data_IF_127996395154
#
_entry.id   IF_127996395154
#
_cell.length_a   1.000
_cell.length_b   1.000
_cell.length_c   1.000
_cell.angle_alpha   90.00
_cell.angle_beta   90.00
_cell.angle_gamma   90.00
#
_symmetry.space_group_name_H-M   'P 1'
#
loop_
_entity.id
_entity.type
_entity.pdbx_description
1 polymer ?
#
# COMPACT_ATOMS: atom_id res chain seq x y z
N UNK A 1 -15.46 20.30 8.88
CA UNK A 1 -14.07 19.86 9.17
C UNK A 1 -13.50 19.73 8.04
N UNK A 2 -12.73 20.44 7.68
CA UNK A 2 -11.56 20.67 6.36
C UNK A 2 -10.90 19.80 6.77
N UNK A 3 -10.54 18.48 5.66
CA UNK A 3 -9.34 17.68 6.14
C UNK A 3 -7.92 18.21 5.17
N UNK A 4 -6.90 18.50 5.80
CA UNK A 4 -5.40 18.85 4.93
C UNK A 4 -4.96 18.12 4.94
N UNK A 5 -4.63 17.28 3.53
CA UNK A 5 -3.85 16.67 3.01
C UNK A 5 -2.72 17.41 2.56
N UNK A 6 -1.45 16.93 2.81
CA UNK A 6 0.52 17.08 2.81
C UNK A 6 0.99 16.29 3.45
N UNK A 7 2.46 16.66 2.82
CA UNK A 7 3.55 15.67 2.56
C UNK A 7 3.91 15.43 4.04
N UNK A 8 3.87 13.93 4.51
CA UNK A 8 4.79 13.93 5.97
C UNK A 8 5.99 14.49 6.04
N UNK A 9 6.31 15.02 7.53
CA UNK A 9 7.57 15.48 7.63
C UNK A 9 8.03 14.33 8.83
N UNK A 10 9.46 14.87 9.48
CA UNK A 10 10.09 14.13 10.03
C UNK A 10 9.17 14.01 11.34
N UNK A 11 8.24 15.21 11.92
CA UNK A 11 7.76 15.46 12.86
C UNK A 11 6.65 14.09 13.51
N UNK A 12 6.14 13.84 12.34
CA UNK A 12 4.88 12.98 12.16
C UNK A 12 4.87 11.69 12.40
N UNK A 13 6.15 11.01 12.19
CA UNK A 13 6.91 9.79 11.56
C UNK A 13 6.47 9.11 13.06
N UNK A 14 6.43 9.36 14.13
CA UNK A 14 5.80 8.86 15.23
C UNK A 14 4.81 8.60 15.31
N UNK A 15 3.84 9.43 14.91
CA UNK A 15 2.19 9.67 14.81
C UNK A 15 1.77 8.72 13.88
N UNK A 16 2.30 8.81 12.79
CA UNK A 16 2.09 8.10 11.63
C UNK A 16 2.18 6.30 12.33
N UNK A 17 3.33 6.23 12.80
CA UNK A 17 3.71 4.68 13.39
C UNK A 17 2.57 4.41 14.34
N UNK A 18 2.37 5.17 14.56
CA UNK A 18 1.00 4.98 16.42
C UNK A 18 -0.05 4.84 15.39
N UNK A 19 -0.60 5.16 14.40
CA UNK A 19 -2.01 5.34 13.80
C UNK A 19 -1.95 4.17 13.12
N UNK A 20 -1.17 4.12 12.32
CA UNK A 20 -0.89 3.00 11.56
C UNK A 20 -0.72 1.41 12.22
N UNK A 21 -0.03 1.40 13.20
CA UNK A 21 -0.44 0.10 14.27
C UNK A 21 -1.70 0.00 14.34
N UNK A 22 -2.82 1.18 14.63
CA UNK A 22 -3.88 0.88 15.22
C UNK A 22 -5.13 0.58 14.64
N UNK A 23 -4.65 1.08 13.15
CA UNK A 23 -5.52 0.53 12.41
C UNK A 23 -5.16 -0.56 11.49
N UNK A 24 -4.17 -1.50 11.92
CA UNK A 24 -4.21 -2.45 11.38
C UNK A 24 -3.93 -3.69 12.62
N UNK A 25 -3.93 -3.45 13.72
CA UNK A 25 -3.67 -4.30 14.85
C UNK A 25 -4.79 -5.64 14.71
N UNK A 26 -4.66 -6.22 14.56
CA UNK A 26 -5.03 -8.06 14.62
C UNK A 26 -6.33 -7.63 13.42
N UNK A 27 -5.97 -6.74 12.79
CA UNK A 27 -6.65 -6.95 11.10
C UNK A 27 -6.27 -8.03 10.43
N UNK A 28 -5.11 -8.47 9.82
CA UNK A 28 -5.34 -9.58 8.75
C UNK A 28 -3.92 -10.94 9.66
N UNK A 29 -3.40 -10.67 10.74
CA UNK A 29 -1.96 -11.20 11.28
C UNK A 29 -2.89 -10.90 12.97
N UNK A 30 -2.83 -11.93 14.08
CA UNK A 30 -2.76 -11.09 15.60
C UNK A 30 -1.28 -9.76 15.54
N UNK A 31 -1.97 -9.11 16.18
CA UNK A 31 -0.70 -7.97 16.14
C UNK A 31 -0.69 -7.19 14.45
N UNK A 32 0.06 -6.66 14.25
CA UNK A 32 0.90 -6.41 12.94
C UNK A 32 1.97 -5.77 12.88
N UNK A 33 2.54 -5.51 11.31
CA UNK A 33 3.40 -5.08 10.86
C UNK A 33 3.72 -3.88 10.39
N UNK A 34 3.10 -3.70 9.61
CA UNK A 34 2.58 -1.99 9.13
C UNK A 34 3.25 -1.12 9.52
N UNK A 35 3.33 -0.95 10.82
CA UNK A 35 4.37 0.47 11.20
C UNK A 35 5.09 0.23 11.18
N UNK A 36 5.98 -1.02 11.10
CA UNK A 36 7.45 -1.04 11.26
C UNK A 36 7.83 -1.19 9.54
N UNK A 37 6.88 -1.40 8.47
CA UNK A 37 7.23 -0.71 6.98
C UNK A 37 6.95 0.71 7.01
N UNK A 38 6.41 1.53 7.62
CA UNK A 38 6.44 2.73 7.69
C UNK A 38 7.92 3.11 8.13
N UNK A 39 8.46 2.54 9.34
CA UNK A 39 9.59 3.15 9.62
C UNK A 39 11.04 2.76 8.82
N UNK A 40 10.70 1.54 7.74
CA UNK A 40 11.80 1.29 7.18
C UNK A 40 12.01 1.97 5.96
N UNK A 41 10.46 1.87 5.39
CA UNK A 41 10.32 2.56 4.06
C UNK A 41 10.90 3.65 3.83
N UNK A 42 10.82 4.66 4.84
CA UNK A 42 11.74 6.02 4.17
C UNK A 42 13.09 6.10 3.97
N UNK A 43 13.70 5.04 4.77
CA UNK A 43 15.61 4.97 4.49
C UNK A 43 15.83 4.15 3.21
N UNK A 44 14.59 3.88 2.54
CA UNK A 44 14.67 2.72 2.05
C UNK A 44 15.15 3.55 0.11
N UNK A 45 15.76 2.93 -0.74
CA UNK A 45 15.96 3.64 -1.93
C UNK A 45 14.92 3.57 -3.38
N UNK A 46 13.75 2.89 -3.10
CA UNK A 46 12.68 2.96 -3.31
C UNK A 46 11.65 3.89 -2.95
N UNK A 47 11.70 4.16 -1.59
CA UNK A 47 10.89 5.19 -1.44
C UNK A 47 10.48 6.74 -2.30
N UNK A 48 9.60 7.28 -2.49
CA UNK A 48 9.02 7.88 -3.44
C UNK A 48 8.31 9.32 -1.98
N UNK A 49 9.49 9.93 -1.32
CA UNK A 49 8.68 11.25 -0.61
C UNK A 49 7.57 12.44 -0.94
N UNK A 50 7.87 12.13 -2.08
CA UNK A 50 6.98 13.52 -3.14
C UNK A 50 5.17 12.61 -3.43
N UNK A 51 5.13 11.41 -2.43
CA UNK A 51 4.01 10.86 -2.47
C UNK A 51 3.84 10.09 -1.51
N UNK A 52 4.52 10.51 -0.38
CA UNK A 52 4.37 10.52 1.16
C UNK A 52 3.53 11.47 1.69
N UNK A 53 2.25 11.37 1.66
CA UNK A 53 1.12 12.36 2.34
C UNK A 53 0.87 11.58 3.65
N UNK A 54 0.55 12.66 4.61
CA UNK A 54 -0.53 12.74 5.69
C UNK A 54 -1.83 13.60 5.16
N UNK A 55 -3.34 13.06 5.80
CA UNK A 55 -4.17 13.96 6.22
C UNK A 55 -3.94 14.01 7.55
N UNK A 56 -4.36 15.33 7.91
CA UNK A 56 -4.82 15.81 9.26
C UNK A 56 -5.93 16.63 9.18
N UNK A 57 -6.51 16.28 10.49
CA UNK A 57 -8.07 17.20 11.28
C UNK A 57 -7.79 17.56 12.33
N UNK A 58 -7.81 19.08 12.69
CA UNK A 58 -7.49 19.56 13.51
C UNK A 58 -6.27 19.57 14.14
N UNK A 59 -5.41 19.30 13.64
CA UNK A 59 -3.68 19.17 14.30
C UNK A 59 -3.43 17.85 14.45
N UNK A 60 -4.76 16.79 14.21
CA UNK A 60 -3.93 15.49 14.62
C UNK A 60 -4.18 14.30 12.67
N UNK A 61 -2.52 14.11 13.28
CA UNK A 61 -2.91 13.24 11.58
C UNK A 61 -4.18 11.96 11.96
N UNK A 62 -5.24 11.71 10.79
CA UNK A 62 -6.28 10.59 10.88
C UNK A 62 -5.84 9.77 9.23
N UNK A 63 -4.69 9.99 8.88
CA UNK A 63 -4.80 9.07 7.75
C UNK A 63 -3.33 9.09 7.00
N UNK A 64 -2.82 8.35 6.04
CA UNK A 64 -1.32 8.36 5.59
C UNK A 64 -1.52 7.73 4.60
N UNK A 65 -0.20 7.72 3.55
CA UNK A 65 -0.11 6.91 1.92
C UNK A 65 1.40 6.98 1.69
N UNK A 66 2.10 5.83 1.42
CA UNK A 66 3.23 5.79 1.43
C UNK A 66 3.58 5.18 -0.13
N UNK A 67 4.30 5.71 -0.90
CA UNK A 67 5.07 4.90 -1.97
C UNK A 67 6.29 4.68 -1.85
N UNK A 68 6.53 3.61 -3.17
CA UNK A 68 7.32 3.16 -3.26
C UNK A 68 7.83 2.80 -4.81
N UNK A 69 8.87 2.86 -5.66
CA UNK A 69 9.17 2.26 -7.09
C UNK A 69 8.75 0.62 -6.79
N UNK A 70 8.24 0.61 -8.15
CA UNK A 70 8.09 -0.63 -8.31
C UNK A 70 8.25 -1.46 -9.68
N UNK A 71 8.41 -2.43 -10.75
CA UNK A 71 8.53 -2.31 -11.96
C UNK A 71 8.20 -3.80 -13.10
N UNK A 72 7.89 -3.46 -13.81
CA UNK A 72 6.82 -4.22 -14.29
C UNK A 72 8.47 -4.72 -15.90
N UNK A 73 8.36 -6.13 -15.52
CA UNK A 73 9.07 -7.11 -15.93
C UNK A 73 8.08 -7.39 -17.57
N UNK A 74 8.25 -6.93 -18.86
CA UNK A 74 7.84 -7.51 -19.61
C UNK A 74 8.79 -8.56 -20.51
N UNK A 75 8.02 -9.65 -21.28
CA UNK A 75 8.62 -11.00 -22.50
C UNK A 75 10.36 -10.58 -22.58
N UNK A 76 10.66 -9.44 -23.03
CA UNK A 76 11.82 -9.46 -23.77
C UNK A 76 12.67 -8.81 -22.53
N UNK A 77 12.64 -8.86 -21.28
CA UNK A 77 13.05 -8.30 -19.70
C UNK A 77 13.21 -6.92 -20.20
N UNK A 78 12.25 -6.42 -20.73
CA UNK A 78 12.06 -5.01 -20.66
C UNK A 78 11.58 -4.53 -19.11
N UNK A 79 12.55 -3.66 -18.94
CA UNK A 79 12.21 -2.91 -17.30
C UNK A 79 11.46 -1.72 -17.26
N UNK A 80 10.14 -1.58 -17.16
CA UNK A 80 9.16 -0.01 -16.66
C UNK A 80 9.00 0.45 -15.56
N UNK A 81 9.49 0.92 -14.84
CA UNK A 81 9.32 1.62 -13.63
C UNK A 81 7.72 2.51 -13.68
N UNK A 82 6.90 1.48 -12.31
CA UNK A 82 5.77 2.22 -12.03
C UNK A 82 6.34 2.42 -10.50
N UNK A 83 4.70 2.26 -9.56
CA UNK A 83 4.74 2.54 -8.17
C UNK A 83 3.80 1.65 -7.69
N UNK A 84 4.34 1.11 -6.29
CA UNK A 84 3.32 0.56 -5.51
C UNK A 84 3.16 1.69 -4.53
N UNK A 85 2.07 1.49 -3.56
CA UNK A 85 1.78 1.80 -2.26
C UNK A 85 1.46 0.60 -1.23
N UNK A 86 1.97 1.25 -0.18
CA UNK A 86 1.46 0.70 0.83
C UNK A 86 2.96 0.96 2.33
N UNK A 87 2.47 1.38 3.54
CA UNK A 87 0.74 1.25 4.33
C UNK A 87 0.26 2.32 3.51
N UNK A 88 -1.57 2.02 3.15
CA UNK A 88 -2.74 3.07 3.27
C UNK A 88 -3.28 2.52 4.36
N UNK A 89 -3.60 3.96 5.68
CA UNK A 89 -4.33 3.17 6.69
C UNK A 89 -5.36 4.92 6.88
N UNK A 90 -6.29 4.76 7.93
CA UNK A 90 -6.81 5.69 8.22
C UNK A 90 -7.36 5.20 9.67
N UNK A 91 -7.00 6.20 10.93
CA UNK A 91 -7.34 5.96 12.05
C UNK A 91 -8.44 5.75 12.22
N UNK A 92 -8.30 4.54 13.21
CA UNK A 92 -9.94 4.40 13.79
C UNK A 92 -10.99 5.02 14.49
N UNK A 93 -12.19 4.90 13.96
CA UNK A 93 -12.89 5.77 14.36
C UNK A 93 -13.23 7.49 12.95
N UNK A 94 -12.04 7.28 12.10
CA UNK A 94 -12.17 7.93 11.09
C UNK A 94 -12.62 7.29 9.74
N UNK A 95 -12.60 6.29 9.89
CA UNK A 95 -12.63 5.65 8.78
C UNK A 95 -14.05 5.72 8.37
N UNK A 96 -14.55 5.32 7.49
CA UNK A 96 -15.22 5.72 5.80
C UNK A 96 -15.93 6.70 5.90
N UNK A 97 -15.10 7.91 6.10
CA UNK A 97 -15.29 9.56 6.27
C UNK A 97 -15.01 9.40 4.45
N UNK A 98 -14.00 9.48 3.57
CA UNK A 98 -13.51 9.73 2.44
C UNK A 98 -11.69 9.94 2.45
N UNK A 99 -11.76 9.85 3.76
CA UNK A 99 -10.04 9.65 4.24
C UNK A 99 -8.90 9.11 3.04
N UNK A 100 -9.00 8.09 3.33
CA UNK A 100 -8.29 7.44 1.97
C UNK A 100 -8.63 7.42 0.69
N UNK A 101 -9.86 7.55 0.38
CA UNK A 101 -10.62 8.39 -1.09
C UNK A 101 -9.25 9.43 -1.34
N UNK A 102 -9.64 9.87 -0.38
CA UNK A 102 -8.67 11.49 -1.17
C UNK A 102 -7.14 11.40 -1.06
N UNK A 103 -6.78 10.69 -0.19
CA UNK A 103 -5.27 10.30 -0.20
C UNK A 103 -4.65 9.41 -1.61
N UNK A 104 -5.57 8.74 -1.84
CA UNK A 104 -5.40 8.07 -3.28
C UNK A 104 -5.46 9.01 -4.60
N UNK A 105 -6.66 9.81 -4.84
CA UNK A 105 -6.76 10.51 -5.33
C UNK A 105 -5.97 11.63 -5.49
N UNK A 106 -5.14 12.28 -4.68
CA UNK A 106 -4.18 13.40 -4.41
C UNK A 106 -3.13 12.43 -4.81
N UNK A 107 -2.72 11.46 -4.81
CA UNK A 107 -1.46 11.15 -4.83
C UNK A 107 -1.30 10.36 -6.49
N UNK A 108 -2.50 10.07 -6.76
CA UNK A 108 -2.95 9.44 -8.23
C UNK A 108 -2.75 10.30 -9.32
N UNK A 109 -3.45 11.70 -8.85
CA UNK A 109 -3.31 13.09 -9.79
C UNK A 109 -1.75 13.00 -10.03
N UNK A 110 -0.43 13.56 -8.77
CA UNK A 110 0.64 13.57 -8.45
C UNK A 110 1.55 12.38 -9.55
N UNK A 111 1.08 10.93 -9.26
CA UNK A 111 1.91 10.33 -10.24
C UNK A 111 1.75 10.60 -11.58
N UNK A 112 0.52 10.52 -12.39
CA UNK A 112 0.60 11.23 -13.65
C UNK A 112 0.87 12.66 -13.79
N UNK A 113 1.55 13.34 -13.07
CA UNK A 113 2.52 14.37 -13.34
C UNK A 113 3.43 14.17 -13.56
N UNK A 114 4.00 13.44 -12.52
CA UNK A 114 5.50 12.34 -12.59
C UNK A 114 5.20 11.53 -13.70
N UNK A 115 4.41 11.15 -14.95
CA UNK A 115 4.65 10.64 -16.04
C UNK A 115 4.75 8.89 -15.83
N UNK A 116 3.78 8.69 -14.19
CA UNK A 116 3.75 6.92 -14.23
C UNK A 116 2.87 6.74 -14.76
N UNK A 117 3.42 5.24 -15.52
CA UNK A 117 2.03 4.82 -16.06
C UNK A 117 0.87 3.96 -15.62
N UNK A 118 1.64 3.49 -14.89
CA UNK A 118 0.82 2.77 -14.16
C UNK A 118 0.58 2.77 -12.29
N UNK A 119 0.30 2.17 -11.04
CA UNK A 119 0.02 1.66 -10.41
C UNK A 119 -0.05 0.47 -9.66
N UNK A 120 0.74 -0.81 -8.84
CA UNK A 120 0.58 -1.88 -8.58
C UNK A 120 0.49 -2.02 -7.06
N UNK A 121 -0.51 -2.88 -6.65
CA UNK A 121 -0.38 -3.04 -4.90
C UNK A 121 -1.16 -5.01 -4.99
N UNK A 122 -0.84 -4.96 -3.90
CA UNK A 122 -1.74 -6.44 -2.94
C UNK A 122 -2.25 -5.64 -1.75
N UNK A 123 -3.63 -6.00 -2.07
CA UNK A 123 -4.46 -5.31 -1.71
C UNK A 123 -6.21 -6.11 -1.81
N UNK A 124 -7.04 -6.05 -0.94
CA UNK A 124 -8.14 -6.79 -0.55
C UNK A 124 -9.12 -5.39 -1.95
N UNK A 125 -9.62 -6.18 -3.14
CA UNK A 125 -10.38 -5.38 -4.03
C UNK A 125 -11.42 -4.39 -3.58
N UNK A 126 -12.24 -5.30 -2.85
CA UNK A 126 -13.28 -4.08 -1.53
C UNK A 126 -12.72 -3.13 -1.68
N UNK A 127 -11.41 -2.57 -1.36
CA UNK A 127 -11.26 -1.44 -1.06
C UNK A 127 -10.57 -0.46 -1.75
N UNK A 128 -9.98 -1.57 -3.18
CA UNK A 128 -9.42 -0.32 -4.29
C UNK A 128 -10.08 -0.42 -5.37
N UNK A 129 -11.21 -1.53 -5.77
CA UNK A 129 -11.80 -1.79 -6.86
C UNK A 129 -12.97 -0.25 -7.60
N UNK A 130 -13.38 0.50 -6.41
CA UNK A 130 -13.88 1.75 -6.51
C UNK A 130 -13.14 2.73 -6.88
N UNK A 131 -11.85 2.78 -6.97
CA UNK A 131 -11.02 3.45 -7.24
C UNK A 131 -10.26 3.56 -9.17
N UNK A 132 -10.65 2.38 -9.36
CA UNK A 132 -10.70 1.74 -10.64
C UNK A 132 -9.44 1.52 -10.78
N UNK A 133 -8.96 0.69 -10.02
CA UNK A 133 -8.18 -0.69 -9.69
C UNK A 133 -8.63 -2.01 -10.60
N UNK A 134 -8.27 -2.69 -10.81
CA UNK A 134 -8.44 -4.09 -11.52
C UNK A 134 -7.47 -4.78 -11.32
N UNK A 135 -8.19 -6.13 -11.14
CA UNK A 135 -7.20 -7.72 -10.84
C UNK A 135 -6.20 -7.62 -11.95
N UNK A 136 -4.93 -7.62 -12.09
CA UNK A 136 -3.40 -8.36 -12.86
C UNK A 136 -4.13 -8.32 -13.83
N UNK A 137 -4.92 -9.73 -13.91
CA UNK A 137 -5.13 -10.83 -15.19
C UNK A 137 -5.87 -9.56 -16.14
N UNK A 138 -6.47 -8.72 -15.75
CA UNK A 138 -7.43 -7.88 -17.01
C UNK A 138 -6.41 -7.25 -17.87
N UNK A 139 -5.11 -7.00 -17.29
CA UNK A 139 -4.15 -6.37 -18.00
C UNK A 139 -2.95 -7.13 -18.26
N UNK A 140 -2.85 -8.15 -18.14
CA UNK A 140 -2.00 -9.30 -18.62
C UNK A 140 -0.47 -9.26 -17.62
N UNK A 141 -0.99 -8.89 -16.04
CA UNK A 141 0.29 -8.62 -15.18
C UNK A 141 -0.05 -9.70 -14.23
N UNK A 142 0.78 -10.19 -13.79
CA UNK A 142 1.19 -11.30 -13.46
C UNK A 142 2.16 -11.09 -12.34
N UNK A 143 2.04 -12.07 -10.95
CA UNK A 143 3.13 -11.70 -10.25
C UNK A 143 4.60 -12.32 -10.67
N UNK A 144 5.74 -12.64 -9.87
CA UNK A 144 6.80 -12.92 -10.91
C UNK A 144 7.20 -14.53 -10.93
N UNK A 145 5.68 -15.03 -10.27
CA UNK A 145 5.67 -16.44 -10.50
C UNK A 145 5.25 -16.76 -11.91
N UNK A 146 4.45 -15.73 -12.32
CA UNK A 146 3.62 -16.14 -13.54
C UNK A 146 1.76 -15.92 -13.41
N UNK A 147 1.54 -16.11 -11.76
CA UNK A 147 0.29 -16.58 -11.16
C UNK A 147 -0.57 -14.93 -11.05
N UNK A 148 -1.60 -15.25 -11.10
CA UNK A 148 -2.44 -14.20 -10.92
C UNK A 148 -3.27 -14.10 -9.67
N UNK A 149 -2.71 -13.21 -8.45
CA UNK A 149 -3.31 -13.52 -7.15
C UNK A 149 -4.64 -12.24 -7.60
N UNK A 150 -5.73 -12.97 -6.66
CA UNK A 150 -6.99 -12.11 -6.33
C UNK A 150 -6.55 -10.68 -5.96
N UNK A 151 -5.42 -10.70 -5.03
CA UNK A 151 -5.10 -9.43 -4.12
C UNK A 151 -4.28 -8.33 -5.09
N UNK A 152 -3.86 -8.98 -6.25
CA UNK A 152 -2.90 -8.13 -7.08
C UNK A 152 -3.65 -7.40 -7.77
N UNK A 153 -3.34 -6.03 -7.90
CA UNK A 153 -4.44 -5.16 -8.30
C UNK A 153 -3.32 -4.13 -8.88
N UNK A 154 -4.05 -3.97 -10.14
CA UNK A 154 -3.36 -2.58 -11.26
C UNK A 154 -4.25 -1.42 -11.56
N UNK A 155 -3.63 -0.36 -11.42
CA UNK A 155 -4.15 0.60 -11.94
C UNK A 155 -3.67 1.63 -13.39
N UNK A 156 -4.24 1.60 -14.29
CA UNK A 156 -3.45 2.19 -15.52
C UNK A 156 -3.78 3.77 -15.05
N UNK A 157 -3.07 4.35 -15.67
CA UNK A 157 -2.55 5.70 -15.57
C UNK A 157 -2.39 6.49 -16.87
N UNK A 158 -1.36 5.28 -17.80
CA UNK A 158 -1.65 6.22 -19.20
C UNK A 158 -2.38 5.02 -19.86
N UNK A 159 -3.17 5.69 -20.61
CA UNK A 159 -4.43 4.97 -20.95
C UNK A 159 -3.90 3.97 -22.49
N UNK A 160 -3.86 3.12 -22.61
CA UNK A 160 -3.33 1.71 -23.09
C UNK A 160 -2.03 1.16 -23.27
N UNK A 161 -1.43 1.65 -21.86
CA UNK A 161 -0.28 1.29 -21.61
C UNK A 161 -0.12 -0.12 -21.67
N UNK A 162 -0.48 -0.95 -21.22
CA UNK A 162 -0.49 -2.37 -20.90
C UNK A 162 -0.51 -3.10 -22.19
N UNK A 163 -1.21 -2.50 -23.21
CA UNK A 163 -1.41 -3.11 -24.67
C UNK A 163 -1.79 -3.87 -24.60
N UNK A 164 -1.09 -5.47 -25.32
CA UNK A 164 -1.28 -6.78 -25.56
C UNK A 164 -0.24 -8.00 -25.10
N UNK A 165 1.25 -7.06 -24.18
CA UNK A 165 1.77 -7.51 -23.92
C UNK A 165 1.83 -8.49 -22.49
N UNK A 166 2.48 -9.14 -21.98
CA UNK A 166 2.38 -9.91 -20.88
C UNK A 166 3.59 -9.42 -19.70
N UNK A 167 3.16 -9.02 -19.02
CA UNK A 167 4.12 -8.39 -17.50
C UNK A 167 3.98 -9.34 -16.09
N UNK A 168 5.09 -8.95 -15.40
CA UNK A 168 5.14 -9.43 -14.45
C UNK A 168 5.63 -8.16 -13.20
N UNK A 169 4.97 -8.14 -12.93
CA UNK A 169 4.77 -7.10 -11.27
C UNK A 169 5.77 -7.73 -10.22
N UNK A 170 6.87 -6.84 -10.04
CA UNK A 170 8.02 -6.28 -9.46
C UNK A 170 7.59 -5.57 -8.28
N UNK A 171 7.65 -5.86 -7.01
CA UNK A 171 7.82 -4.66 -5.98
C UNK A 171 8.89 -4.87 -5.52
N UNK A 172 9.23 -3.23 -4.81
CA UNK A 172 10.30 -3.22 -3.92
C UNK A 172 10.59 -4.44 -2.58
N UNK A 173 11.98 -4.76 -2.19
CA UNK A 173 12.21 -5.63 -1.59
C UNK A 173 11.85 -5.03 0.18
N UNK A 174 11.38 -3.58 -0.20
CA UNK A 174 11.07 -3.41 1.46
C UNK A 174 10.09 -3.93 1.70
N UNK A 175 8.93 -4.53 1.04
CA UNK A 175 7.62 -5.54 1.63
C UNK A 175 8.48 -7.07 1.97
N UNK A 176 9.71 -7.45 2.09
CA UNK A 176 10.41 -8.27 2.63
C UNK A 176 11.04 -8.41 3.67
N UNK A 177 10.53 -7.74 4.55
CA UNK A 177 11.42 -7.49 5.85
C UNK A 177 11.85 -8.76 7.07
N UNK A 178 12.87 -8.65 7.70
CA UNK A 178 12.89 -9.27 8.98
C UNK A 178 11.66 -9.28 9.93
N UNK A 179 11.11 -10.63 10.36
CA UNK A 179 10.52 -10.20 11.17
C UNK A 179 10.51 -10.12 12.71
N UNK A 180 11.71 -10.87 12.89
CA UNK A 180 11.97 -10.33 14.40
C UNK A 180 12.51 -8.87 14.43
N UNK A 181 13.10 -7.76 13.53
CA UNK A 181 13.07 -7.04 13.08
C UNK A 181 12.05 -6.02 14.06
N UNK A 182 10.91 -6.25 13.27
CA UNK A 182 9.37 -5.91 13.41
C UNK A 182 9.07 -6.12 14.51
N UNK A 183 8.84 -7.34 15.22
CA UNK A 183 8.74 -7.71 16.91
C UNK A 183 9.94 -6.62 17.80
N UNK A 184 11.27 -6.58 17.73
CA UNK A 184 12.00 -5.79 18.58
C UNK A 184 11.38 -4.06 18.01
N UNK A 185 10.95 -4.04 16.96
CA UNK A 185 10.40 -2.36 16.73
C UNK A 185 8.89 -1.64 17.78
N UNK A 186 8.11 -3.16 17.19
CA UNK A 186 7.03 -3.41 18.35
C UNK A 186 6.93 -3.11 19.77
N UNK A 187 7.89 -3.56 19.91
CA UNK A 187 8.26 -3.63 21.54
C UNK A 187 8.62 -1.92 21.94
N UNK A 188 8.48 -1.10 21.59
CA UNK A 188 9.09 0.30 21.69
C UNK A 188 7.50 0.80 21.63
N UNK A 189 6.29 0.62 21.41
CA UNK A 189 5.51 0.81 21.78
C UNK A 189 4.15 0.56 22.92
N UNK A 190 3.56 1.17 23.73
CA UNK A 190 2.79 0.10 24.51
C UNK A 190 2.39 -1.06 23.92
N UNK A 191 2.18 -2.02 25.03
CA UNK A 191 1.45 -3.58 24.74
C UNK A 191 0.46 -3.18 24.87
N UNK A 192 0.35 -4.02 23.11
CA UNK A 192 -1.52 -4.60 23.21
C UNK A 192 -1.97 -6.08 22.82
N UNK A 193 -3.12 -6.29 23.09
CA UNK A 193 -3.09 -7.86 23.38
C UNK A 193 -3.39 -8.37 21.79
N UNK A 194 -2.44 -9.52 21.53
CA UNK A 194 -2.24 -9.86 20.16
C UNK A 194 -3.44 -11.52 20.00
N UNK A 195 -4.85 -10.69 18.89
CA UNK A 195 -5.89 -11.91 19.49
C UNK A 195 -6.38 -12.05 17.84
N UNK A 196 -6.64 -13.26 17.61
CA UNK A 196 -7.54 -14.21 16.44
C UNK A 196 -8.91 -13.05 15.99
N UNK A 197 -9.17 -12.57 14.96
CA UNK A 197 -10.10 -11.99 14.65
C UNK A 197 -10.75 -13.12 13.05
N UNK A 198 -12.24 -13.13 12.58
CA UNK A 198 -12.76 -13.59 11.60
C UNK A 198 -11.96 -13.23 10.16
N UNK A 199 -11.02 -11.64 10.29
CA UNK A 199 -10.90 -11.41 9.12
C UNK A 199 -9.34 -11.69 8.50
N UNK A 200 -8.93 -12.10 9.46
CA UNK A 200 -7.77 -13.20 9.64
C UNK A 200 -7.41 -14.28 8.31
N UNK A 201 -8.64 -14.92 8.68
CA UNK A 201 -9.50 -15.91 8.25
C UNK A 201 -9.62 -15.88 6.71
N UNK A 202 -10.78 -14.40 6.79
CA UNK A 202 -10.60 -13.75 4.89
C UNK A 202 -9.08 -13.84 4.61
N UNK A 203 -8.75 -12.62 5.28
CA UNK A 203 -7.01 -12.33 4.37
C UNK A 203 -6.16 -13.86 4.29
N UNK A 204 -6.35 -14.97 4.84
CA UNK A 204 -5.21 -16.26 4.80
C UNK A 204 -6.35 -16.73 3.46
N UNK A 205 -7.40 -16.71 3.37
CA UNK A 205 -8.50 -16.95 2.15
C UNK A 205 -7.62 -16.29 0.91
N UNK A 206 -7.81 -14.90 0.73
CA UNK A 206 -7.29 -14.13 -0.41
C UNK A 206 -6.27 -14.18 -0.68
N UNK A 207 -4.92 -14.22 0.37
CA UNK A 207 -3.92 -14.89 -0.08
C UNK A 207 -3.48 -15.75 -1.08
N UNK A 208 -4.23 -17.03 -0.72
CA UNK A 208 -4.11 -18.04 -1.60
C UNK A 208 -5.00 -18.22 -2.38
N UNK A 209 -5.99 -17.15 -2.86
CA UNK A 209 -6.85 -16.75 -4.62
C UNK A 209 -6.36 -16.70 -5.53
N UNK A 210 -6.40 -17.08 -6.45
CA UNK A 210 -5.69 -16.82 -7.82
C UNK A 210 -6.58 -17.21 -9.10
N UNK A 211 -6.44 -16.13 -9.73
CA UNK A 211 -7.63 -16.09 -10.71
C UNK A 211 -7.04 -16.83 -12.30
N UNK A 212 -7.87 -17.56 -12.87
CA UNK A 212 -7.51 -17.89 -13.92
C UNK A 212 -8.05 -17.73 -15.08
#
# INVERSE_FOLDING_TARGET
MEITIRLETQEDYRAVEEMTRDAFWNLYVPGCDEHYLCHIIRDHPDFVPELDFVAELDGVIVGSIMYTKAWLIGENQERVEILAFGPLCVRPGYQRRGIGTALIEKTRTLAREMNIPAIVIYGDPHNYCKHGFKNGIDYRVSDMNGEHPAGLLVLELESGFFGRKNWKALQSDVFMFDQSAAAGFDSTFPPKEKKYQYSQELFSIACRSFLR
#
